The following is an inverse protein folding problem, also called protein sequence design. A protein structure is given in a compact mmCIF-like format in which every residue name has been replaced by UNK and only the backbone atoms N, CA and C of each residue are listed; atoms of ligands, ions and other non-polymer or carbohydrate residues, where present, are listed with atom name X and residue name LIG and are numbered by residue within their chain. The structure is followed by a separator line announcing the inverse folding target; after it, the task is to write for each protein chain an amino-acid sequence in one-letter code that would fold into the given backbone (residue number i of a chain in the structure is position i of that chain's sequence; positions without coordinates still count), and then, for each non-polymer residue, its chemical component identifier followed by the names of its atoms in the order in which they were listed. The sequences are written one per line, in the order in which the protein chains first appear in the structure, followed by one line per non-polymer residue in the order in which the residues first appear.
data_IF_037601925876
#
_entry.id   IF_037601925876
#
_cell.length_a   1.000
_cell.length_b   1.000
_cell.length_c   1.000
_cell.angle_alpha   90.00
_cell.angle_beta   90.00
_cell.angle_gamma   90.00
#
_symmetry.space_group_name_H-M   'P 1'
#
loop_
_entity.id
_entity.type
_entity.pdbx_description
1 polymer ?
#
# COMPACT_ATOMS: atom_id res chain seq x y z
N UNK A 1 -14.68 25.63 -27.69
CA UNK A 1 -15.04 24.30 -26.72
C UNK A 1 -14.01 23.42 -26.78
N UNK A 2 -13.46 22.80 -27.70
CA UNK A 2 -12.54 21.50 -27.85
C UNK A 2 -11.22 21.74 -27.25
N UNK A 3 -10.95 23.23 -26.85
CA UNK A 3 -9.33 23.17 -25.92
C UNK A 3 -9.69 23.38 -24.14
N UNK A 4 -11.15 23.82 -23.77
CA UNK A 4 -11.22 23.92 -22.76
C UNK A 4 -11.58 22.31 -22.42
N UNK A 5 -12.36 21.18 -22.98
CA UNK A 5 -12.26 19.34 -23.03
C UNK A 5 -11.00 19.10 -22.42
N UNK A 6 -9.89 19.31 -23.49
CA UNK A 6 -8.69 19.14 -23.48
C UNK A 6 -7.74 19.31 -21.94
N UNK A 7 -7.95 20.93 -21.73
CA UNK A 7 -7.22 21.14 -20.25
C UNK A 7 -8.03 20.38 -19.06
N UNK A 8 -9.05 20.17 -19.07
CA UNK A 8 -9.61 19.31 -18.09
C UNK A 8 -9.33 18.10 -18.18
N UNK A 9 -9.09 17.79 -19.29
CA UNK A 9 -8.74 15.75 -19.63
C UNK A 9 -7.12 16.15 -18.84
N UNK A 10 -6.24 16.74 -19.07
CA UNK A 10 -5.19 17.11 -18.93
C UNK A 10 -4.93 17.38 -17.28
N UNK A 11 -5.84 17.94 -16.51
CA UNK A 11 -5.62 18.18 -15.00
C UNK A 11 -6.64 16.53 -14.51
N UNK A 12 -7.18 16.19 -15.00
CA UNK A 12 -7.35 14.96 -14.49
C UNK A 12 -6.46 13.71 -14.26
N UNK A 13 -5.77 13.87 -15.66
CA UNK A 13 -4.78 12.79 -16.00
C UNK A 13 -3.68 13.20 -14.86
N UNK A 14 -3.32 14.65 -14.83
CA UNK A 14 -2.31 14.70 -13.71
C UNK A 14 -2.75 14.18 -12.05
N UNK A 15 -3.78 14.47 -11.86
CA UNK A 15 -3.82 14.13 -10.75
C UNK A 15 -4.03 12.29 -10.13
N UNK A 16 -4.54 11.85 -11.19
CA UNK A 16 -4.26 10.61 -10.75
C UNK A 16 -2.73 9.72 -10.73
N UNK A 17 -1.97 10.00 -11.86
CA UNK A 17 -0.40 9.96 -11.81
C UNK A 17 -0.11 10.62 -10.09
N UNK A 18 -0.11 11.84 -9.84
CA UNK A 18 0.21 12.04 -8.86
C UNK A 18 -0.33 10.78 -7.53
N UNK A 19 -1.40 10.44 -7.59
CA UNK A 19 -2.16 9.49 -6.74
C UNK A 19 -1.24 8.15 -6.72
N UNK A 20 -1.13 8.05 -7.41
CA UNK A 20 -0.51 6.63 -7.83
C UNK A 20 0.91 6.52 -7.45
N UNK A 21 1.73 7.41 -7.80
CA UNK A 21 3.20 8.05 -7.41
C UNK A 21 3.06 8.26 -5.54
N UNK A 22 2.52 8.76 -4.82
CA UNK A 22 2.10 8.99 -3.40
C UNK A 22 2.01 7.26 -3.40
N UNK A 23 0.93 6.95 -3.68
CA UNK A 23 0.66 5.39 -3.44
C UNK A 23 2.13 4.56 -3.63
N UNK A 24 2.75 4.31 -4.04
CA UNK A 24 4.36 4.14 -4.41
C UNK A 24 4.99 4.29 -3.31
N UNK A 25 5.44 5.67 -3.25
CA UNK A 25 6.08 6.13 -2.13
C UNK A 25 5.66 5.44 -0.72
N UNK A 26 4.06 5.53 -0.44
CA UNK A 26 4.14 5.47 0.99
C UNK A 26 4.95 3.60 1.09
N UNK A 27 4.55 2.89 0.06
CA UNK A 27 5.07 1.44 0.42
C UNK A 27 5.94 1.22 0.11
N UNK A 28 7.03 2.87 -0.24
CA UNK A 28 8.68 2.41 -0.31
C UNK A 28 8.99 2.94 0.99
N UNK A 29 8.49 3.74 1.65
CA UNK A 29 8.36 3.86 3.28
C UNK A 29 8.01 3.17 4.03
N UNK A 30 6.82 2.37 3.73
CA UNK A 30 6.66 1.26 4.42
C UNK A 30 7.63 0.33 4.86
N UNK A 31 8.26 -0.29 3.27
CA UNK A 31 9.63 -1.18 3.34
C UNK A 31 10.60 -0.87 4.08
N UNK A 32 10.74 0.49 4.40
CA UNK A 32 11.88 1.63 5.06
C UNK A 32 12.17 1.31 6.34
N UNK A 33 10.84 1.68 6.86
CA UNK A 33 9.98 1.81 8.23
C UNK A 33 10.33 0.18 8.71
N UNK A 34 9.87 -1.18 8.16
CA UNK A 34 10.19 -2.11 9.16
C UNK A 34 11.69 -2.39 8.60
N UNK A 35 12.11 -1.86 7.68
CA UNK A 35 13.72 -2.49 7.14
C UNK A 35 14.64 -1.97 8.82
N UNK A 36 14.24 -0.39 8.80
CA UNK A 36 15.55 0.44 10.16
C UNK A 36 14.87 -0.04 11.13
N UNK A 37 13.73 0.01 11.70
CA UNK A 37 13.27 -0.75 13.10
C UNK A 37 12.83 -1.93 13.80
N UNK A 38 12.73 -3.38 12.82
CA UNK A 38 11.77 -4.25 13.07
C UNK A 38 13.33 -5.34 13.09
N UNK A 39 13.92 -4.85 12.44
CA UNK A 39 15.63 -5.91 12.20
C UNK A 39 15.34 -7.47 12.69
N UNK A 40 14.85 -8.11 11.40
CA UNK A 40 14.40 -9.14 11.66
C UNK A 40 14.99 -10.33 12.25
N UNK A 41 16.90 -10.48 12.50
CA UNK A 41 17.90 -11.33 12.32
C UNK A 41 17.79 -12.01 13.99
N UNK A 42 17.02 -11.03 15.05
CA UNK A 42 17.15 -11.66 16.39
C UNK A 42 16.47 -11.61 16.69
N UNK A 43 15.20 -11.05 16.92
CA UNK A 43 14.11 -11.04 17.82
C UNK A 43 12.33 -11.11 17.11
N UNK A 44 12.15 -12.43 18.04
CA UNK A 44 10.87 -13.45 17.38
C UNK A 44 9.92 -12.15 17.52
N UNK A 45 9.06 -11.55 16.83
CA UNK A 45 8.47 -10.30 16.80
C UNK A 45 7.16 -11.23 17.12
N UNK A 46 5.91 -10.91 18.20
CA UNK A 46 5.34 -11.21 19.05
C UNK A 46 3.51 -10.61 17.85
N UNK A 47 3.43 -11.35 17.23
CA UNK A 47 2.25 -11.75 16.30
C UNK A 47 0.73 -11.78 17.07
N UNK A 48 0.61 -12.91 17.41
CA UNK A 48 -0.39 -13.21 17.86
C UNK A 48 -0.26 -14.27 19.66
N UNK A 49 -1.50 -13.84 20.19
CA UNK A 49 -1.44 -14.58 21.48
C UNK A 49 -2.45 -15.73 21.45
N UNK A 50 -2.28 -17.06 21.27
CA UNK A 50 -3.30 -18.33 21.30
C UNK A 50 -3.37 -18.52 22.88
N UNK A 51 -4.64 -19.15 23.26
CA UNK A 51 -4.71 -18.95 24.86
C UNK A 51 -4.27 -20.40 25.07
N UNK A 52 -4.13 -21.38 23.98
CA UNK A 52 -3.97 -22.94 23.99
C UNK A 52 -2.37 -23.21 23.97
N UNK A 53 -1.67 -22.20 23.40
CA UNK A 53 -0.41 -22.31 23.34
C UNK A 53 0.66 -21.38 23.97
N UNK A 54 0.64 -20.07 24.26
CA UNK A 54 1.25 -19.46 25.03
C UNK A 54 1.28 -18.18 23.59
N UNK A 55 2.28 -17.19 23.53
CA UNK A 55 2.54 -16.32 22.20
C UNK A 55 3.22 -17.34 20.68
N UNK A 56 2.26 -17.39 20.44
CA UNK A 56 2.20 -18.43 18.97
C UNK A 56 3.41 -17.81 17.71
N UNK A 57 4.71 -17.93 18.22
CA UNK A 57 5.46 -17.38 17.38
C UNK A 57 5.47 -17.82 16.06
N UNK A 58 4.60 -16.92 15.20
CA UNK A 58 4.40 -17.52 13.91
C UNK A 58 5.34 -16.38 12.93
N UNK A 59 6.44 -17.32 12.94
CA UNK A 59 7.34 -17.51 11.83
C UNK A 59 8.48 -16.54 11.92
N UNK A 60 9.67 -16.84 10.72
CA UNK A 60 10.81 -15.80 10.73
C UNK A 60 10.51 -14.24 10.66
N UNK A 61 11.13 -13.58 11.13
CA UNK A 61 10.67 -12.16 11.37
C UNK A 61 10.72 -11.45 9.53
N UNK A 62 10.94 -11.84 8.51
CA UNK A 62 10.91 -11.67 7.08
C UNK A 62 9.58 -12.02 6.83
N UNK A 63 8.37 -12.44 7.61
CA UNK A 63 6.84 -12.19 7.50
C UNK A 63 6.41 -11.39 7.52
N UNK A 64 6.91 -10.35 8.23
CA UNK A 64 6.62 -8.87 8.41
C UNK A 64 6.84 -8.26 6.79
N UNK A 65 7.74 -8.44 6.00
CA UNK A 65 7.55 -8.02 4.76
C UNK A 65 6.57 -8.48 3.59
N UNK A 66 5.64 -9.03 4.35
CA UNK A 66 4.75 -9.79 3.42
C UNK A 66 3.53 -8.54 3.42
N UNK A 67 3.37 -7.80 4.60
CA UNK A 67 2.71 -6.86 4.45
C UNK A 67 2.76 -5.54 3.48
N UNK A 68 4.06 -5.20 3.32
CA UNK A 68 4.50 -4.21 2.50
C UNK A 68 4.21 -4.72 0.77
N UNK A 69 4.55 -6.20 0.39
CA UNK A 69 4.69 -6.86 -0.26
C UNK A 69 3.29 -7.12 -1.23
N UNK A 70 2.62 -7.63 0.04
CA UNK A 70 1.11 -7.86 -0.57
C UNK A 70 0.63 -6.47 -1.07
N UNK A 71 0.57 -4.96 -0.26
CA UNK A 71 0.30 -3.82 -0.38
C UNK A 71 0.60 -3.72 -1.75
N UNK A 72 2.03 -3.62 -2.40
CA UNK A 72 2.35 -3.57 -3.53
C UNK A 72 1.61 -4.50 -4.97
N UNK A 73 1.29 -6.04 -4.21
CA UNK A 73 0.83 -6.51 -5.65
C UNK A 73 -0.83 -5.84 -5.38
N UNK A 74 -1.24 -5.61 -4.74
CA UNK A 74 -2.44 -4.78 -4.97
C UNK A 74 -2.29 -3.38 -5.54
N UNK A 75 -1.53 -2.41 -5.35
CA UNK A 75 -1.03 -1.44 -6.70
C UNK A 75 -0.42 -1.93 -7.87
N UNK A 76 -0.02 -3.03 -7.80
CA UNK A 76 0.06 -3.81 -9.02
C UNK A 76 -1.31 -3.88 -10.07
N UNK A 77 -1.75 -4.85 -9.41
CA UNK A 77 -3.76 -5.20 -9.94
C UNK A 77 -4.18 -3.91 -10.41
N UNK A 78 -4.35 -3.41 -9.21
CA UNK A 78 -5.22 -1.65 -9.39
C UNK A 78 -4.87 -1.22 -10.57
N UNK A 79 -3.31 -0.99 -10.60
CA UNK A 79 -3.31 -0.23 -11.85
C UNK A 79 -3.11 -0.83 -13.49
N UNK A 80 -3.07 -2.25 -13.30
CA UNK A 80 -3.34 -2.67 -14.64
C UNK A 80 -5.01 -2.68 -14.80
N UNK A 81 -5.59 -2.48 -14.20
CA UNK A 81 -7.39 -1.89 -13.58
C UNK A 81 -7.58 -0.95 -14.80
N UNK A 82 -6.61 -0.06 -13.97
CA UNK A 82 -6.74 1.44 -14.21
C UNK A 82 -6.26 1.45 -15.49
N UNK A 83 -5.35 1.34 -16.27
CA UNK A 83 -5.12 1.00 -17.52
C UNK A 83 -5.89 0.25 -18.63
N UNK A 84 -6.64 -0.86 -18.45
CA UNK A 84 -7.78 -1.22 -19.00
C UNK A 84 -9.26 -0.30 -19.18
N UNK A 85 -9.56 0.60 -17.84
CA UNK A 85 -10.50 0.99 -17.84
C UNK A 85 -10.05 2.48 -17.98
N UNK A 86 -9.20 2.80 -18.45
CA UNK A 86 -8.82 4.50 -18.86
C UNK A 86 -9.79 5.08 -20.08
N UNK A 87 -10.45 4.13 -21.08
CA UNK A 87 -11.76 5.00 -21.79
C UNK A 87 -13.15 4.97 -21.40
N UNK A 88 -13.51 4.17 -20.51
CA UNK A 88 -14.67 4.30 -20.36
C UNK A 88 -15.24 4.70 -18.83
N UNK A 89 -14.79 4.93 -17.94
CA UNK A 89 -14.83 5.90 -16.76
C UNK A 89 -13.90 6.22 -16.11
N UNK A 90 -14.44 7.88 -15.82
CA UNK A 90 -13.76 8.51 -14.97
C UNK A 90 -13.37 8.12 -13.48
N UNK A 91 -15.18 7.73 -13.43
CA UNK A 91 -15.17 6.88 -11.29
C UNK A 91 -14.60 5.90 -10.75
N UNK A 92 -14.62 4.79 -11.99
CA UNK A 92 -14.08 3.54 -12.06
C UNK A 92 -12.44 3.82 -11.66
N UNK A 93 -11.90 4.41 -12.55
CA UNK A 93 -10.23 4.95 -12.48
C UNK A 93 -10.11 5.85 -11.40
N UNK A 94 -10.42 6.69 -10.67
CA UNK A 94 -10.41 6.98 -9.59
C UNK A 94 -10.98 6.15 -8.40
N UNK A 95 -11.63 5.29 -8.04
CA UNK A 95 -11.94 4.04 -7.11
C UNK A 95 -10.83 3.07 -6.77
N UNK A 96 -10.22 2.86 -8.51
CA UNK A 96 -8.59 1.91 -8.36
C UNK A 96 -7.83 2.43 -7.91
N UNK A 97 -7.31 4.02 -7.87
CA UNK A 97 -6.19 4.85 -7.21
C UNK A 97 -6.57 4.72 -5.84
N UNK A 98 -7.72 5.28 -5.49
CA UNK A 98 -8.19 5.83 -3.94
C UNK A 98 -7.88 4.18 -2.72
N UNK A 99 -8.63 3.06 -3.75
CA UNK A 99 -8.67 1.94 -2.85
C UNK A 99 -7.31 1.65 -2.47
N UNK A 100 -5.92 1.61 -3.81
CA UNK A 100 -4.95 1.29 -4.03
C UNK A 100 -4.03 2.48 -2.81
N UNK A 101 -4.18 3.67 -2.87
CA UNK A 101 -3.82 4.68 -1.85
C UNK A 101 -4.72 4.16 -0.15
N UNK A 102 -5.58 4.09 0.02
CA UNK A 102 -6.37 4.02 1.35
C UNK A 102 -5.29 2.36 1.97
N UNK A 103 -5.19 1.07 0.91
CA UNK A 103 -4.31 0.15 1.26
C UNK A 103 -3.02 0.63 1.82
N UNK A 104 -2.54 1.65 1.11
CA UNK A 104 -1.03 1.92 1.76
C UNK A 104 -1.41 2.53 3.12
N UNK A 105 -2.04 3.68 3.29
CA UNK A 105 -2.20 4.18 4.46
C UNK A 105 -2.73 3.03 5.16
N UNK A 106 -3.07 2.23 5.54
CA UNK A 106 -3.41 1.34 6.22
C UNK A 106 -2.59 0.62 6.68
N UNK A 107 -1.62 -0.04 5.46
CA UNK A 107 -0.83 -0.75 5.56
C UNK A 107 0.33 0.03 6.44
N UNK A 108 0.34 1.32 6.22
CA UNK A 108 1.71 2.16 7.01
C UNK A 108 1.58 2.11 8.40
N UNK A 109 -0.07 2.10 8.81
CA UNK A 109 -0.40 2.96 10.03
C UNK A 109 -0.01 1.19 10.63
N UNK A 110 -0.22 0.03 10.23
CA UNK A 110 -0.69 -1.03 10.80
C UNK A 110 1.21 -1.35 11.02
N UNK A 111 2.32 -0.69 9.79
CA UNK A 111 3.28 -0.93 10.43
C UNK A 111 3.94 -0.27 11.60
N UNK A 112 3.61 0.94 11.38
CA UNK A 112 3.65 2.29 12.62
C UNK A 112 3.42 1.77 14.08
N UNK A 113 2.53 1.05 13.94
CA UNK A 113 2.12 0.19 15.41
C UNK A 113 2.92 -1.09 15.95
N UNK A 114 2.71 -2.09 14.97
CA UNK A 114 4.24 -3.36 15.26
C UNK A 114 5.10 -2.68 15.73
N UNK A 115 5.28 -1.10 15.40
CA UNK A 115 7.11 -0.60 15.72
C UNK A 115 6.85 -0.40 17.19
N UNK A 116 5.56 0.45 17.32
CA UNK A 116 5.53 0.91 18.60
C UNK A 116 5.43 -0.39 19.72
N UNK A 117 5.05 -1.01 19.51
CA UNK A 117 4.83 -2.26 20.32
C UNK A 117 6.03 -3.13 20.51
N UNK A 118 7.02 -3.17 19.21
CA UNK A 118 7.99 -4.28 19.63
C UNK A 118 8.56 -3.06 19.64
#
# INVERSE_FOLDING_TARGET
MLKSFFKFLFQYLKTFRFLWGLSVVLNIITFFAIFSKIKPEDEIVALKYNILSGVEWYGNGFNIYLLPTSALIIIVINYLLYLNLKKYLGFLNFLTVFASLAVQIITLIAVVLLIRIN
#
